data_IF_642235065841
#
_entry.id   IF_642235065841
#
_cell.length_a   1.000
_cell.length_b   1.000
_cell.length_c   1.000
_cell.angle_alpha   90.00
_cell.angle_beta   90.00
_cell.angle_gamma   90.00
#
_symmetry.space_group_name_H-M   'P 1'
#
loop_
_entity.id
_entity.type
_entity.pdbx_description
1 polymer ?
#
# COMPACT_ATOMS: atom_id res chain seq x y z
N UNK A 1 15.43 23.02 7.72
CA UNK A 1 13.92 22.97 7.36
C UNK A 1 13.57 22.33 6.25
N UNK A 2 13.31 21.01 6.31
CA UNK A 2 12.90 20.30 5.05
C UNK A 2 11.38 19.50 5.25
N UNK A 3 11.00 18.69 3.92
CA UNK A 3 9.45 18.72 3.48
C UNK A 3 9.47 17.10 3.74
N UNK A 4 8.53 16.99 4.32
CA UNK A 4 7.94 15.60 4.12
C UNK A 4 6.49 15.44 3.95
N UNK A 5 6.27 14.33 3.24
CA UNK A 5 4.55 13.93 2.95
C UNK A 5 3.53 13.55 4.07
N UNK A 6 2.65 14.19 4.50
CA UNK A 6 2.07 13.70 5.64
C UNK A 6 0.54 13.10 4.69
N UNK A 7 0.24 11.78 4.38
CA UNK A 7 -0.28 11.34 3.85
C UNK A 7 -2.11 10.91 4.26
N UNK A 8 -2.97 11.27 3.84
CA UNK A 8 -4.44 10.90 4.52
C UNK A 8 -5.60 10.80 4.01
N UNK A 9 -6.34 9.04 4.67
CA UNK A 9 -7.61 8.81 4.08
C UNK A 9 -8.66 10.27 4.64
N UNK A 10 -9.76 10.17 4.08
CA UNK A 10 -10.88 10.95 4.45
C UNK A 10 -10.66 11.05 6.07
N UNK A 11 -10.93 9.52 6.29
CA UNK A 11 -11.36 9.68 7.56
C UNK A 11 -10.32 9.77 8.77
N UNK A 12 -8.81 9.06 8.60
CA UNK A 12 -8.34 10.18 9.53
C UNK A 12 -7.62 11.59 8.71
N UNK A 13 -8.01 11.93 7.70
CA UNK A 13 -8.44 13.49 7.58
C UNK A 13 -9.75 13.91 8.74
N UNK A 14 -10.73 13.99 8.40
CA UNK A 14 -11.73 13.83 9.81
C UNK A 14 -11.50 13.74 10.75
N UNK A 15 -10.40 12.33 11.49
CA UNK A 15 -10.72 12.65 12.70
C UNK A 15 -9.66 13.33 13.01
N UNK A 16 -8.33 13.72 12.66
CA UNK A 16 -7.71 15.12 12.50
C UNK A 16 -8.51 16.44 12.88
N UNK A 17 -9.36 16.38 11.57
CA UNK A 17 -10.20 17.95 11.72
C UNK A 17 -11.58 17.58 13.09
N UNK A 18 -11.54 16.68 13.63
CA UNK A 18 -12.46 16.63 15.46
C UNK A 18 -11.22 16.53 15.90
N UNK A 19 -9.78 16.72 16.36
CA UNK A 19 -9.59 16.69 17.32
C UNK A 19 -8.83 18.19 17.43
N UNK A 20 -7.93 18.81 18.50
CA UNK A 20 -7.48 20.06 18.64
C UNK A 20 -6.48 20.45 17.45
N UNK A 21 -5.55 19.16 16.77
CA UNK A 21 -4.94 19.35 15.42
C UNK A 21 -3.36 19.72 15.93
N UNK A 22 -3.04 19.31 17.39
CA UNK A 22 -2.03 19.60 17.76
C UNK A 22 -1.03 18.46 17.60
N UNK A 23 -1.49 17.64 17.14
CA UNK A 23 -0.65 16.27 16.83
C UNK A 23 -1.14 15.66 15.99
N UNK A 24 0.17 15.07 15.13
CA UNK A 24 -0.01 14.08 13.81
C UNK A 24 0.64 12.86 14.24
N UNK A 25 0.14 11.51 14.08
CA UNK A 25 0.30 10.25 14.20
C UNK A 25 1.11 9.56 13.17
N UNK A 26 1.74 8.73 12.91
CA UNK A 26 2.09 7.55 12.30
C UNK A 26 2.25 6.26 12.64
N UNK A 27 2.32 5.33 11.83
CA UNK A 27 2.37 4.05 12.14
C UNK A 27 3.68 3.58 13.12
N UNK A 28 3.96 2.51 14.10
CA UNK A 28 5.02 1.80 14.33
C UNK A 28 6.10 1.32 13.11
N UNK A 29 5.69 1.34 12.41
CA UNK A 29 6.95 0.44 11.05
C UNK A 29 7.24 2.07 10.03
N UNK A 30 6.47 3.42 10.53
CA UNK A 30 7.15 4.30 10.28
C UNK A 30 8.31 4.97 10.99
N UNK A 31 8.69 4.31 12.33
CA UNK A 31 9.22 4.88 13.52
C UNK A 31 10.83 5.61 12.24
N UNK A 32 11.31 4.66 12.39
CA UNK A 32 12.93 4.77 11.65
C UNK A 32 12.80 6.52 10.15
N UNK A 33 11.76 6.25 9.94
CA UNK A 33 11.34 7.42 8.86
C UNK A 33 11.24 9.09 9.97
N UNK A 34 10.55 8.57 10.83
CA UNK A 34 9.91 9.67 12.04
C UNK A 34 11.11 9.93 12.75
N UNK A 35 12.03 9.11 12.70
CA UNK A 35 13.18 10.40 13.66
C UNK A 35 14.09 10.99 12.79
N UNK A 36 14.23 10.56 11.45
CA UNK A 36 14.89 11.87 10.72
C UNK A 36 14.14 13.26 10.66
N UNK A 37 12.53 12.82 11.36
CA UNK A 37 12.32 14.52 10.91
C UNK A 37 12.52 15.14 12.50
N UNK A 38 12.65 16.65 11.81
CA UNK A 38 13.06 17.66 13.41
C UNK A 38 12.29 18.89 13.40
N UNK A 39 12.13 19.58 14.48
CA UNK A 39 11.43 20.00 14.75
C UNK A 39 11.86 21.59 13.74
N UNK A 40 10.87 22.39 13.33
CA UNK A 40 10.68 23.16 11.89
C UNK A 40 10.71 22.89 10.53
N UNK A 41 10.94 21.38 10.53
CA UNK A 41 10.18 20.75 9.21
C UNK A 41 8.63 20.76 9.16
N UNK A 42 8.61 20.65 7.87
CA UNK A 42 7.14 20.87 7.30
C UNK A 42 6.60 19.52 7.22
N UNK A 43 5.17 18.93 7.25
CA UNK A 43 4.37 18.10 6.86
C UNK A 43 3.63 18.83 5.35
N UNK A 44 3.99 18.11 4.42
CA UNK A 44 2.94 18.41 3.31
C UNK A 44 1.54 17.32 3.69
N UNK A 45 0.63 17.87 3.49
CA UNK A 45 -0.77 16.84 3.59
C UNK A 45 -1.28 16.56 2.32
N UNK A 46 -1.67 15.16 2.22
CA UNK A 46 -1.85 15.05 1.26
C UNK A 46 -3.13 13.89 1.26
N UNK A 47 -4.28 14.02 0.66
CA UNK A 47 -5.49 13.27 0.88
C UNK A 47 -5.55 11.78 -0.29
N UNK A 48 -5.23 10.98 -0.12
CA UNK A 48 -5.07 9.41 -1.17
C UNK A 48 -6.82 9.22 -2.01
N UNK A 49 -7.60 9.43 -1.67
CA UNK A 49 -8.90 8.66 -2.29
C UNK A 49 -9.22 10.28 -3.42
N UNK A 50 -9.08 11.29 -3.43
CA UNK A 50 -9.81 12.47 -4.13
C UNK A 50 -7.87 12.84 -4.82
N UNK A 51 -6.90 12.67 -4.34
CA UNK A 51 -6.04 12.72 -4.83
C UNK A 51 -5.47 14.41 -4.92
N UNK A 52 -5.59 14.82 -3.79
CA UNK A 52 -5.49 16.65 -3.54
C UNK A 52 -4.70 16.84 -2.10
N UNK A 53 -4.13 18.12 -2.51
CA UNK A 53 -3.42 18.30 -0.93
C UNK A 53 -4.17 19.82 -0.47
N UNK A 54 -4.03 18.98 1.20
CA UNK A 54 -4.88 19.43 1.77
C UNK A 54 -4.13 20.28 2.93
N UNK A 55 -3.18 20.38 3.49
CA UNK A 55 -2.83 20.92 4.78
C UNK A 55 -0.64 21.22 4.71
N UNK A 56 -0.74 21.96 5.45
CA UNK A 56 0.91 21.98 5.96
C UNK A 56 0.66 22.17 7.48
N UNK A 57 1.44 21.39 7.90
CA UNK A 57 1.58 21.43 9.50
C UNK A 57 2.91 21.49 9.44
N UNK A 58 3.49 22.38 10.39
CA UNK A 58 5.28 23.00 11.07
C UNK A 58 5.14 21.93 12.51
N UNK A 59 6.64 21.07 12.09
CA UNK A 59 7.00 20.47 13.44
C UNK A 59 7.03 20.61 14.13
N UNK A 60 6.66 20.60 15.86
CA UNK A 60 7.23 21.79 17.07
C UNK A 60 8.12 20.91 17.79
N UNK A 61 7.81 19.35 17.43
CA UNK A 61 9.02 18.74 18.58
C UNK A 61 8.52 17.30 18.07
N UNK A 62 9.09 16.18 18.49
CA UNK A 62 8.86 14.83 18.23
C UNK A 62 9.95 14.07 17.21
N UNK A 63 10.25 12.83 17.18
CA UNK A 63 9.20 11.77 17.31
C UNK A 63 9.00 11.28 18.83
N UNK A 64 7.82 11.13 19.68
CA UNK A 64 7.24 11.07 20.84
C UNK A 64 6.64 9.03 20.48
N UNK A 65 6.53 8.22 21.33
CA UNK A 65 5.66 7.26 21.64
C UNK A 65 4.27 7.40 22.62
N UNK A 66 3.07 7.19 21.99
CA UNK A 66 2.20 7.67 23.49
C UNK A 66 0.96 6.61 22.32
N UNK A 67 0.40 5.82 23.27
CA UNK A 67 -0.54 4.65 22.79
C UNK A 67 -2.20 5.28 23.25
N UNK A 68 -2.40 6.79 23.59
CA UNK A 68 -3.37 7.02 24.04
C UNK A 68 -4.61 7.26 22.64
N UNK A 69 -5.54 6.32 23.10
CA UNK A 69 -6.45 6.57 21.35
C UNK A 69 -6.61 8.04 21.27
N UNK A 70 -6.64 8.45 20.04
CA UNK A 70 -6.56 10.34 19.78
C UNK A 70 -7.44 10.11 18.31
N UNK A 71 -7.16 9.25 17.30
CA UNK A 71 -7.87 9.39 15.75
C UNK A 71 -8.68 8.52 15.58
N UNK A 72 -8.67 7.35 16.26
CA UNK A 72 -9.31 6.19 16.78
C UNK A 72 -9.97 5.67 18.03
N UNK A 73 -10.99 5.59 18.25
CA UNK A 73 -12.00 4.95 19.80
C UNK A 73 -10.97 4.13 20.50
N UNK A 74 -10.57 2.91 19.71
CA UNK A 74 -9.55 1.89 20.46
C UNK A 74 -8.75 1.62 19.22
N UNK A 75 -7.84 1.11 19.83
CA UNK A 75 -6.61 0.52 18.84
C UNK A 75 -6.04 1.37 18.21
N UNK A 76 -5.72 2.94 18.67
CA UNK A 76 -5.35 3.62 17.15
C UNK A 76 -3.84 3.21 17.00
N UNK A 77 -3.77 2.81 16.01
CA UNK A 77 -2.37 2.69 15.28
C UNK A 77 -1.27 3.78 15.45
N UNK A 78 -1.72 4.64 15.30
CA UNK A 78 -0.94 6.24 14.81
C UNK A 78 -0.07 6.40 16.51
N UNK A 79 0.88 5.61 17.16
CA UNK A 79 1.09 6.03 18.14
C UNK A 79 2.62 6.72 17.90
N UNK A 80 3.11 6.70 17.03
CA UNK A 80 4.70 7.75 16.77
C UNK A 80 3.98 8.93 16.05
N UNK A 81 4.00 10.41 17.67
CA UNK A 81 3.22 11.35 17.12
C UNK A 81 4.82 12.31 17.21
N UNK A 82 3.75 13.56 16.84
CA UNK A 82 4.57 14.67 16.96
C UNK A 82 3.60 15.76 17.34
N UNK A 83 4.00 16.66 17.98
CA UNK A 83 3.16 18.31 18.70
C UNK A 83 3.51 18.83 16.66
N UNK A 84 2.44 19.57 16.19
CA UNK A 84 2.41 19.59 15.17
C UNK A 84 1.67 21.51 15.29
N UNK A 85 2.07 22.34 14.29
CA UNK A 85 1.47 23.56 14.18
C UNK A 85 0.62 23.73 13.16
N UNK A 86 -0.73 24.03 12.73
CA UNK A 86 -1.39 23.70 11.90
C UNK A 86 -0.92 25.54 11.47
N UNK A 87 -0.22 25.36 9.80
CA UNK A 87 0.02 26.20 8.99
C UNK A 87 -1.20 26.88 7.58
N UNK A 88 -1.66 25.52 7.48
CA UNK A 88 -2.99 25.22 6.33
C UNK A 88 -3.47 24.27 6.69
N UNK A 89 -5.14 24.07 6.62
CA UNK A 89 -5.74 23.24 6.84
C UNK A 89 -7.19 23.40 5.89
N UNK A 90 -7.46 22.65 4.91
CA UNK A 90 -8.37 23.25 3.85
C UNK A 90 -9.40 21.89 3.57
N UNK A 91 -10.54 22.74 3.68
CA UNK A 91 -11.61 21.59 3.60
C UNK A 91 -11.78 20.90 2.09
N UNK A 92 -12.18 19.90 1.68
CA UNK A 92 -12.17 18.89 0.83
C UNK A 92 -12.27 19.56 -0.74
N UNK A 93 -13.63 20.93 -0.62
CA UNK A 93 -13.87 21.36 -1.81
C UNK A 93 -12.77 22.43 -2.06
N UNK A 94 -11.92 23.03 -1.08
CA UNK A 94 -10.68 23.74 -1.43
C UNK A 94 -9.41 23.24 -1.06
N UNK A 95 -9.27 21.95 -1.00
CA UNK A 95 -7.43 21.03 -1.42
C UNK A 95 -7.21 21.10 -2.74
N UNK A 96 -6.50 21.17 -3.22
CA UNK A 96 -5.92 21.86 -4.28
C UNK A 96 -5.75 19.80 -5.25
N UNK A 97 -6.05 19.84 -6.29
CA UNK A 97 -6.72 18.78 -6.85
C UNK A 97 -4.72 18.04 -7.40
N UNK A 98 -4.11 17.50 -7.51
CA UNK A 98 -3.17 17.18 -7.52
C UNK A 98 -2.92 17.26 -9.32
N UNK A 99 -3.79 17.63 -10.37
CA UNK A 99 -4.23 17.01 -11.61
C UNK A 99 -3.83 18.77 -12.25
N UNK A 100 -3.99 19.62 -11.23
CA UNK A 100 -4.18 20.95 -11.82
C UNK A 100 -2.92 21.48 -12.33
N UNK A 101 -2.45 22.60 -13.40
CA UNK A 101 -1.67 22.99 -13.98
C UNK A 101 -0.31 23.27 -13.31
N UNK A 102 -1.08 24.24 -12.33
CA UNK A 102 -0.05 25.03 -11.27
C UNK A 102 0.82 24.00 -10.30
N UNK A 103 0.26 22.51 -10.32
CA UNK A 103 0.83 21.57 -9.59
C UNK A 103 1.93 20.67 -10.20
N UNK A 104 0.85 19.95 -11.24
CA UNK A 104 1.13 18.56 -12.10
C UNK A 104 2.38 19.21 -12.79
N UNK A 105 2.69 20.12 -13.89
CA UNK A 105 3.28 20.72 -14.50
C UNK A 105 4.87 21.12 -13.78
N UNK A 106 4.45 21.48 -12.76
CA UNK A 106 5.49 22.01 -11.79
C UNK A 106 6.69 21.43 -10.62
N UNK A 107 5.98 20.10 -10.57
CA UNK A 107 6.81 19.28 -9.69
C UNK A 107 7.40 18.13 -10.41
N UNK A 108 8.73 17.95 -9.72
CA UNK A 108 9.66 17.11 -10.20
C UNK A 108 9.19 15.75 -10.46
N UNK A 109 8.33 14.94 -9.73
CA UNK A 109 7.62 13.96 -10.02
C UNK A 109 6.66 13.71 -11.09
N UNK A 110 6.10 14.86 -11.74
CA UNK A 110 4.78 14.95 -12.43
C UNK A 110 5.01 15.53 -13.85
N UNK A 111 6.30 16.33 -13.90
CA UNK A 111 5.84 17.15 -14.81
C UNK A 111 6.95 16.84 -15.76
N UNK A 112 7.31 15.50 -16.06
CA UNK A 112 7.80 14.87 -17.47
C UNK A 112 6.68 13.76 -17.97
N UNK A 113 5.79 13.51 -16.99
CA UNK A 113 4.68 12.79 -17.11
C UNK A 113 3.25 13.54 -17.59
N UNK A 114 2.55 12.24 -18.41
CA UNK A 114 1.21 12.97 -19.17
C UNK A 114 0.31 12.67 -17.84
N UNK A 115 -0.76 13.57 -18.03
CA UNK A 115 -2.30 13.91 -17.17
C UNK A 115 -2.80 12.42 -16.62
N UNK A 116 -2.87 11.28 -17.51
CA UNK A 116 -3.89 10.34 -17.58
C UNK A 116 -2.43 8.92 -17.92
N UNK A 117 -1.51 9.11 -17.14
CA UNK A 117 -0.47 8.39 -16.58
C UNK A 117 -0.26 8.27 -15.32
N UNK A 118 -0.47 7.31 -14.28
CA UNK A 118 -0.18 6.89 -12.88
C UNK A 118 1.31 6.40 -12.18
N UNK A 119 2.30 6.65 -13.32
CA UNK A 119 4.13 6.61 -12.63
C UNK A 119 4.02 7.66 -11.77
N UNK A 120 3.21 8.56 -11.26
CA UNK A 120 3.89 9.81 -10.60
C UNK A 120 3.13 9.73 -8.72
N UNK A 121 2.63 8.55 -8.51
CA UNK A 121 1.84 7.66 -7.24
C UNK A 121 2.91 8.14 -6.08
N UNK A 122 4.18 7.17 -6.74
CA UNK A 122 5.29 6.89 -5.74
C UNK A 122 5.59 7.47 -4.29
N UNK A 123 6.10 8.86 -4.60
CA UNK A 123 6.10 9.82 -3.28
C UNK A 123 4.43 10.01 -2.48
N UNK A 124 3.90 9.62 -2.95
CA UNK A 124 2.88 9.84 -2.31
C UNK A 124 1.80 8.75 -1.64
N UNK A 125 2.62 7.32 -1.91
CA UNK A 125 1.86 6.47 -1.19
C UNK A 125 2.38 5.48 0.02
N UNK A 126 3.07 6.53 1.01
CA UNK A 126 3.37 6.34 2.11
C UNK A 126 3.68 7.60 3.08
N UNK A 127 3.40 8.23 4.18
CA UNK A 127 3.72 9.06 4.67
C UNK A 127 5.36 8.94 5.14
N UNK A 128 5.70 10.49 5.33
CA UNK A 128 7.36 10.26 6.18
C UNK A 128 7.83 10.41 4.73
N UNK A 129 7.95 10.17 3.57
CA UNK A 129 8.84 10.48 2.33
C UNK A 129 8.88 11.99 2.49
N UNK A 130 10.49 12.32 2.26
CA UNK A 130 11.14 13.11 1.95
C UNK A 130 11.04 14.06 0.49
N UNK A 131 10.83 14.78 0.34
CA UNK A 131 10.11 16.08 -0.63
C UNK A 131 11.59 16.89 -0.64
N UNK A 132 11.54 16.76 -2.33
CA UNK A 132 12.98 17.75 -2.51
C UNK A 132 12.52 19.45 -2.10
N UNK A 133 14.15 20.24 -1.87
CA UNK A 133 13.31 20.99 -1.52
C UNK A 133 12.24 22.34 -2.72
N UNK A 134 12.77 22.34 -3.92
CA UNK A 134 11.99 22.47 -5.09
C UNK A 134 10.53 22.84 -4.59
N UNK A 135 10.52 21.55 -4.71
CA UNK A 135 8.77 20.63 -4.68
C UNK A 135 8.21 20.86 -3.43
N UNK A 136 9.02 20.91 -2.62
CA UNK A 136 8.72 21.27 -1.43
C UNK A 136 8.31 22.81 -0.75
N UNK A 137 8.66 23.50 -1.71
CA UNK A 137 8.91 25.22 -1.41
C UNK A 137 7.09 25.71 -2.61
N UNK A 138 7.41 24.76 -3.66
CA UNK A 138 5.85 24.99 -4.60
C UNK A 138 4.63 24.63 -3.85
N UNK A 139 4.59 23.55 -3.32
CA UNK A 139 3.66 23.10 -2.61
C UNK A 139 3.15 24.18 -1.07
N UNK A 140 4.22 24.43 -0.45
CA UNK A 140 4.05 25.04 0.48
C UNK A 140 3.56 26.72 -0.03
N UNK A 141 3.82 27.25 -0.77
CA UNK A 141 3.41 28.26 -1.33
C UNK A 141 1.93 28.55 -1.98
N UNK A 142 1.85 27.37 -2.86
CA UNK A 142 0.43 27.11 -3.38
C UNK A 142 -0.98 26.69 -2.32
N UNK A 143 -0.40 25.99 -1.01
CA UNK A 143 -0.89 25.86 -0.08
C UNK A 143 -1.47 27.07 1.09
N UNK A 144 -0.45 28.18 0.88
CA UNK A 144 -0.82 29.10 1.70
C UNK A 144 -1.75 30.20 0.51
N UNK A 145 -1.20 29.93 -0.33
CA UNK A 145 -2.26 30.68 -1.45
C UNK A 145 -3.21 30.72 -1.53
N UNK A 146 -3.90 29.58 -1.73
CA UNK A 146 -5.16 28.47 -1.25
C UNK A 146 -5.91 29.02 0.17
N UNK A 147 -5.39 28.97 0.66
CA UNK A 147 -5.52 29.60 2.24
C UNK A 147 -5.81 30.69 2.31
N UNK A 148 -5.62 31.57 1.62
CA UNK A 148 -5.96 33.21 1.69
C UNK A 148 -6.66 33.37 0.26
N UNK A 149 -7.13 32.71 -1.11
CA UNK A 149 -8.05 32.82 -1.90
C UNK A 149 -9.42 32.02 -1.44
N UNK A 150 -8.81 30.61 -1.00
CA UNK A 150 -9.88 29.58 -0.62
C UNK A 150 -11.10 29.35 -2.12
N UNK A 151 -10.39 29.48 -3.07
CA UNK A 151 -10.86 28.86 -4.50
C UNK A 151 -11.68 27.21 -4.37
N UNK A 152 -12.65 27.06 -5.21
CA UNK A 152 -13.52 26.12 -5.38
C UNK A 152 -12.48 25.01 -5.94
N UNK A 153 -12.85 23.67 -5.68
CA UNK A 153 -12.54 22.80 -6.58
C UNK A 153 -13.52 21.54 -6.23
N UNK A 154 -14.69 22.10 -6.90
CA UNK A 154 -15.98 21.09 -6.46
C UNK A 154 -15.68 19.51 -6.64
N UNK A 155 -16.68 18.34 -5.67
CA UNK A 155 -16.45 17.15 -5.82
C UNK A 155 -17.38 16.77 -6.98
N UNK A 156 -17.11 16.22 -7.78
CA UNK A 156 -17.77 15.29 -8.87
C UNK A 156 -18.55 13.98 -7.88
N UNK A 157 -19.50 13.49 -8.94
CA UNK A 157 -19.84 12.13 -8.98
C UNK A 157 -19.16 10.94 -8.03
N UNK A 158 -17.99 10.61 -8.98
CA UNK A 158 -16.97 9.74 -8.49
C UNK A 158 -15.92 10.30 -7.45
N UNK A 159 -15.89 11.27 -6.84
CA UNK A 159 -15.17 11.86 -5.80
C UNK A 159 -16.31 11.36 -4.77
N UNK A 160 -17.33 11.75 -4.67
CA UNK A 160 -18.55 11.44 -3.60
C UNK A 160 -18.84 10.25 -3.61
N UNK A 161 -18.49 9.58 -4.71
CA UNK A 161 -18.89 7.57 -4.42
C UNK A 161 -17.62 7.47 -3.65
N UNK A 162 -16.29 7.70 -3.62
CA UNK A 162 -14.97 7.39 -2.67
C UNK A 162 -15.47 7.92 -1.54
N UNK A 163 -16.59 8.86 -1.61
CA UNK A 163 -16.43 9.36 -0.28
C UNK A 163 -17.02 8.76 0.96
N UNK A 164 -18.19 8.17 0.54
CA UNK A 164 -19.19 6.90 1.13
C UNK A 164 -18.80 5.95 1.32
N UNK A 165 -17.91 5.55 2.70
CA UNK A 165 -17.66 4.58 3.40
C UNK A 165 -18.99 3.41 3.92
N UNK A 166 -18.86 2.54 4.17
CA UNK A 166 -19.69 1.58 4.98
C UNK A 166 -19.21 1.24 5.83
N UNK A 167 -19.35 0.82 7.12
CA UNK A 167 -18.84 0.56 8.63
C UNK A 167 -19.81 -1.04 8.57
N UNK A 168 -18.96 -1.99 8.97
CA UNK A 168 -19.50 -3.00 9.75
C UNK A 168 -18.84 -3.66 10.97
N UNK A 169 -19.78 -3.96 12.13
CA UNK A 169 -19.66 -4.11 13.44
C UNK A 169 -19.09 -5.38 13.43
N UNK A 170 -17.98 -5.65 14.02
CA UNK A 170 -17.37 -6.94 14.82
C UNK A 170 -17.44 -7.17 15.90
N UNK A 171 -17.52 -8.30 16.75
CA UNK A 171 -17.91 -8.76 18.19
C UNK A 171 -16.64 -7.67 18.62
N UNK A 172 -15.33 -7.63 18.37
CA UNK A 172 -14.32 -6.90 18.84
C UNK A 172 -14.28 -5.53 18.29
N UNK A 173 -13.93 -5.19 17.05
CA UNK A 173 -13.98 -4.19 16.49
C UNK A 173 -14.76 -3.32 15.34
N UNK A 174 -15.10 -2.57 15.17
CA UNK A 174 -15.92 -1.49 13.35
C UNK A 174 -14.71 -1.43 12.61
N UNK A 175 -15.09 -1.86 11.78
CA UNK A 175 -13.87 -2.15 10.42
C UNK A 175 -14.94 -1.84 9.33
N UNK A 176 -13.95 -0.96 8.52
CA UNK A 176 -14.41 -0.25 7.09
C UNK A 176 -14.79 -1.35 6.28
N UNK A 177 -16.05 -1.39 5.66
CA UNK A 177 -16.12 -1.61 4.16
C UNK A 177 -16.22 -1.04 3.17
N UNK A 178 -15.90 -1.71 2.09
CA UNK A 178 -16.50 -1.14 0.54
C UNK A 178 -17.56 -2.17 0.09
N UNK A 179 -18.78 -1.57 -0.46
CA UNK A 179 -19.85 -2.14 -0.80
C UNK A 179 -20.19 -1.95 -2.59
N UNK A 180 -19.82 -2.58 -3.36
CA UNK A 180 -20.41 -2.62 -4.34
C UNK A 180 -21.59 -2.35 -5.43
N UNK A 181 -21.09 -1.45 -6.45
CA UNK A 181 -22.44 -1.19 -7.09
C UNK A 181 -22.75 -2.35 -8.33
N UNK A 182 -23.41 -2.90 -8.23
CA UNK A 182 -24.23 -4.14 -9.32
C UNK A 182 -23.42 -4.59 -10.54
N UNK A 183 -22.82 -3.12 -11.37
CA UNK A 183 -21.89 -3.51 -12.37
C UNK A 183 -20.39 -3.53 -12.38
N UNK A 184 -19.83 -4.48 -11.41
CA UNK A 184 -18.05 -4.17 -10.70
C UNK A 184 -17.96 -6.03 -11.44
N UNK A 185 -18.77 -6.57 -11.55
CA UNK A 185 -18.69 -7.85 -11.53
C UNK A 185 -19.23 -8.76 -12.81
N UNK A 186 -18.43 -8.72 -13.60
CA UNK A 186 -18.52 -9.46 -15.02
C UNK A 186 -16.87 -8.91 -15.72
N UNK A 187 -16.32 -10.20 -15.70
CA UNK A 187 -14.53 -10.51 -17.03
C UNK A 187 -14.39 -11.50 -16.24
N UNK A 188 -15.30 -12.68 -16.60
CA UNK A 188 -14.99 -14.00 -17.02
C UNK A 188 -14.37 -13.97 -18.41
N UNK A 189 -13.62 -14.14 -19.13
CA UNK A 189 -12.88 -14.26 -20.18
C UNK A 189 -11.49 -15.42 -19.90
N UNK A 190 -11.38 -16.63 -20.57
CA UNK A 190 -11.06 -17.35 -20.36
C UNK A 190 -9.44 -17.54 -21.13
N UNK A 191 -7.86 -17.99 -20.90
CA UNK A 191 -6.80 -17.79 -21.40
C UNK A 191 -6.78 -18.01 -22.66
N UNK A 192 -6.68 -17.30 -23.35
CA UNK A 192 -6.11 -17.42 -24.67
C UNK A 192 -5.41 -16.25 -25.41
N UNK A 193 -4.26 -16.78 -25.37
CA UNK A 193 -2.79 -15.72 -26.54
C UNK A 193 -1.64 -15.31 -25.21
N UNK A 194 -0.45 -15.15 -25.77
CA UNK A 194 0.52 -14.85 -24.54
C UNK A 194 0.46 -13.44 -24.91
N UNK A 195 -0.53 -12.24 -24.33
CA UNK A 195 -0.39 -10.60 -23.90
C UNK A 195 0.74 -10.79 -23.52
N UNK A 196 1.26 -9.77 -23.41
CA UNK A 196 2.54 -8.60 -22.68
C UNK A 196 2.39 -8.88 -21.24
N UNK A 197 1.14 -8.52 -20.96
CA UNK A 197 1.02 -8.46 -19.14
C UNK A 197 1.25 -10.03 -18.48
N UNK A 198 1.11 -11.00 -19.49
CA UNK A 198 1.40 -12.43 -19.11
C UNK A 198 2.59 -12.45 -18.94
N UNK A 199 3.20 -11.74 -19.73
CA UNK A 199 5.18 -12.09 -19.75
C UNK A 199 5.58 -10.93 -18.94
N UNK A 200 5.02 -9.92 -18.70
CA UNK A 200 5.59 -9.24 -17.27
C UNK A 200 5.20 -9.80 -16.28
N UNK A 201 3.70 -10.63 -15.39
CA UNK A 201 3.93 -11.16 -14.54
C UNK A 201 4.99 -12.19 -14.09
N UNK A 202 5.25 -13.08 -15.17
CA UNK A 202 6.19 -14.03 -15.09
C UNK A 202 7.52 -13.62 -14.96
N UNK A 203 8.15 -12.62 -15.29
CA UNK A 203 9.29 -11.59 -14.82
C UNK A 203 9.12 -11.13 -13.44
N UNK A 204 7.77 -10.99 -12.89
CA UNK A 204 8.05 -10.35 -11.10
C UNK A 204 7.96 -11.36 -10.85
N UNK A 205 7.14 -12.71 -10.64
CA UNK A 205 7.23 -14.15 -9.70
C UNK A 205 8.93 -14.40 -10.20
N UNK A 206 9.62 -14.63 -11.17
CA UNK A 206 11.06 -14.31 -11.51
C UNK A 206 12.02 -14.06 -10.77
N UNK A 207 11.26 -12.53 -10.17
CA UNK A 207 12.34 -11.51 -9.88
C UNK A 207 12.18 -12.02 -8.51
N UNK A 208 10.88 -11.83 -8.19
CA UNK A 208 10.44 -12.34 -6.47
C UNK A 208 11.17 -13.80 -6.15
N UNK A 209 11.27 -14.96 -6.77
CA UNK A 209 11.87 -15.61 -6.60
C UNK A 209 13.22 -16.14 -6.15
N UNK A 210 14.01 -14.69 -7.05
CA UNK A 210 15.58 -14.45 -6.74
C UNK A 210 15.60 -13.73 -5.72
N UNK A 211 14.57 -12.49 -5.41
CA UNK A 211 15.36 -11.94 -3.94
C UNK A 211 15.40 -12.95 -3.15
N UNK A 212 13.97 -13.66 -2.79
CA UNK A 212 13.97 -14.28 -1.78
C UNK A 212 15.19 -15.61 -1.34
N UNK A 213 15.67 -16.19 -2.92
CA UNK A 213 16.65 -17.04 -2.76
C UNK A 213 17.58 -16.61 -2.74
N UNK A 214 18.31 -14.95 -2.98
CA UNK A 214 19.54 -14.53 -2.45
C UNK A 214 19.47 -14.40 -0.98
N UNK A 215 17.91 -14.30 -0.10
CA UNK A 215 18.26 -13.95 1.15
C UNK A 215 18.07 -14.85 2.01
N UNK A 216 18.32 -16.19 1.65
CA UNK A 216 18.38 -17.85 2.07
C UNK A 216 16.98 -18.52 2.45
N UNK A 217 15.81 -17.54 1.66
CA UNK A 217 14.54 -18.34 1.69
C UNK A 217 14.54 -19.61 0.57
N UNK A 218 13.69 -20.73 0.99
CA UNK A 218 13.23 -21.80 0.06
C UNK A 218 12.06 -21.27 -0.75
N UNK A 219 12.20 -21.59 -2.34
CA UNK A 219 11.26 -21.09 -2.81
C UNK A 219 10.13 -21.80 -3.09
N UNK A 220 8.50 -21.42 -3.58
CA UNK A 220 7.09 -22.81 -3.56
C UNK A 220 7.14 -21.94 -4.93
N UNK A 221 7.02 -22.22 -6.21
CA UNK A 221 6.60 -21.93 -7.57
C UNK A 221 5.37 -22.59 -7.98
N UNK A 222 3.77 -22.89 -8.62
CA UNK A 222 3.01 -23.28 -8.96
C UNK A 222 3.89 -23.80 -10.17
N UNK A 223 2.74 -25.27 -9.72
CA UNK A 223 3.66 -26.06 -11.55
C UNK A 223 3.49 -25.61 -13.20
N UNK A 224 2.12 -25.44 -13.08
CA UNK A 224 1.92 -24.52 -14.22
C UNK A 224 3.24 -23.37 -14.44
N UNK A 225 3.02 -22.77 -13.39
CA UNK A 225 4.23 -21.56 -14.01
C UNK A 225 5.79 -21.86 -13.90
N UNK A 226 6.54 -22.34 -13.10
CA UNK A 226 7.61 -22.88 -12.56
C UNK A 226 8.39 -23.28 -13.96
N UNK A 227 7.98 -23.83 -15.32
CA UNK A 227 9.05 -23.66 -16.16
C UNK A 227 8.96 -22.38 -16.71
N UNK A 228 8.34 -21.25 -17.05
CA UNK A 228 8.20 -20.28 -17.71
C UNK A 228 8.99 -19.29 -16.27
N UNK A 229 9.24 -19.50 -15.14
CA UNK A 229 9.80 -18.63 -14.42
C UNK A 229 11.10 -19.18 -14.47
N UNK A 230 11.22 -20.59 -14.44
CA UNK A 230 12.78 -21.00 -14.10
C UNK A 230 13.77 -20.09 -15.63
N UNK A 231 12.75 -19.99 -16.83
CA UNK A 231 13.69 -19.24 -17.80
C UNK A 231 13.82 -18.12 -17.83
N UNK A 232 13.72 -17.12 -16.39
CA UNK A 232 13.80 -15.97 -16.24
C UNK A 232 14.81 -15.79 -15.11
N UNK A 233 14.68 -16.87 -13.99
CA UNK A 233 15.52 -16.94 -12.96
C UNK A 233 16.65 -17.61 -13.23
N UNK A 234 17.79 -16.96 -13.31
CA UNK A 234 18.76 -17.32 -13.91
C UNK A 234 19.61 -17.21 -12.57
N UNK A 235 19.52 -17.59 -11.22
CA UNK A 235 20.67 -17.34 -9.91
C UNK A 235 19.53 -17.96 -8.88
N UNK A 236 20.66 -18.82 -8.04
CA UNK A 236 19.79 -19.23 -6.68
C UNK A 236 18.26 -20.63 -6.95
N UNK A 237 18.21 -20.89 -7.89
CA UNK A 237 17.32 -21.82 -8.54
C UNK A 237 17.47 -23.59 -8.18
N UNK A 238 18.16 -23.27 -6.82
CA UNK A 238 18.55 -24.43 -6.06
C UNK A 238 17.87 -24.40 -4.51
N UNK A 239 16.95 -23.24 -4.40
CA UNK A 239 16.43 -23.01 -3.41
C UNK A 239 14.91 -22.85 -3.64
N UNK A 240 14.67 -23.86 -5.06
CA UNK A 240 13.05 -24.22 -5.53
C UNK A 240 12.73 -25.32 -4.39
N UNK A 241 11.39 -25.31 -4.47
CA UNK A 241 11.25 -26.70 -3.47
C UNK A 241 10.17 -27.42 -4.92
N UNK A 242 10.56 -28.50 -4.56
CA UNK A 242 9.85 -29.87 -5.68
C UNK A 242 8.65 -30.16 -4.91
N UNK A 243 8.11 -30.14 -3.48
CA UNK A 243 7.03 -29.86 -2.70
C UNK A 243 6.71 -29.36 -1.63
N UNK A 244 6.07 -28.77 -1.30
CA UNK A 244 5.56 -27.59 -0.15
C UNK A 244 5.70 -28.29 0.87
N UNK A 245 6.80 -28.45 2.16
CA UNK A 245 6.87 -29.27 2.85
C UNK A 245 5.38 -29.00 3.52
N UNK A 246 4.58 -29.18 3.28
CA UNK A 246 3.28 -28.67 4.89
C UNK A 246 2.62 -30.11 4.66
N UNK A 247 2.50 -30.44 6.11
CA UNK A 247 1.31 -31.79 6.08
C UNK A 247 -0.29 -31.58 6.69
N UNK A 248 -1.32 -31.50 5.37
CA UNK A 248 -2.51 -31.08 4.88
C UNK A 248 -2.82 -32.13 4.17
N UNK A 249 -4.46 -31.92 4.12
CA UNK A 249 -4.92 -33.11 3.32
C UNK A 249 -5.31 -32.29 1.69
N UNK A 250 -5.06 -33.22 1.35
CA UNK A 250 -4.60 -32.97 -0.41
C UNK A 250 -5.75 -32.01 -0.92
N UNK A 251 -6.57 -31.65 -0.85
CA UNK A 251 -7.71 -30.31 -1.17
C UNK A 251 -7.25 -29.33 -0.95
N UNK A 252 -6.74 -28.72 0.58
CA UNK A 252 -6.21 -27.99 1.05
C UNK A 252 -4.90 -27.23 0.36
N UNK A 253 -4.48 -28.25 0.31
CA UNK A 253 -2.70 -28.62 -0.14
C UNK A 253 -2.90 -27.81 -1.54
N UNK A 254 -3.32 -28.04 -2.40
CA UNK A 254 -3.83 -27.64 -3.72
C UNK A 254 -4.29 -26.28 -3.86
N UNK A 255 -4.45 -25.74 -3.51
CA UNK A 255 -5.32 -24.26 -3.06
C UNK A 255 -4.08 -23.41 -2.72
N UNK A 256 -3.46 -23.95 -2.03
CA UNK A 256 -2.34 -23.03 -1.50
C UNK A 256 -1.08 -23.32 -2.52
N UNK A 257 -1.27 -24.58 -3.47
CA UNK A 257 -0.22 -24.71 -4.63
C UNK A 257 -0.56 -23.80 -6.10
N UNK A 258 -1.53 -23.29 -5.76
CA UNK A 258 -1.63 -22.55 -6.70
C UNK A 258 -1.17 -20.95 -6.43
N UNK A 259 -0.84 -20.35 -5.31
CA UNK A 259 -0.32 -19.02 -4.46
C UNK A 259 0.82 -18.92 -5.58
N UNK A 260 1.02 -17.98 -6.45
CA UNK A 260 2.29 -17.45 -7.77
C UNK A 260 3.64 -17.73 -6.50
N UNK A 261 4.15 -16.90 -5.78
CA UNK A 261 5.28 -17.26 -5.31
C UNK A 261 5.37 -17.09 -3.45
N UNK A 262 5.89 -18.48 -3.11
CA UNK A 262 5.70 -18.40 -1.52
C UNK A 262 7.01 -19.03 -1.34
N UNK A 263 7.64 -17.80 -0.12
CA UNK A 263 8.67 -17.96 0.59
C UNK A 263 8.47 -18.57 2.14
N UNK A 264 9.96 -19.68 2.10
CA UNK A 264 9.23 -20.44 3.39
C UNK A 264 11.35 -20.46 4.15
N UNK A 265 10.89 -20.26 5.27
CA UNK A 265 12.01 -20.74 6.06
C UNK A 265 12.09 -21.83 6.85
N UNK A 266 12.81 -22.77 6.52
CA UNK A 266 12.76 -24.09 7.16
C UNK A 266 11.17 -24.78 6.55
N UNK A 267 10.34 -24.85 7.47
CA UNK A 267 8.99 -25.30 7.03
C UNK A 267 8.10 -24.43 7.44
N UNK A 268 8.41 -23.15 7.29
CA UNK A 268 7.42 -22.26 8.56
C UNK A 268 7.18 -21.08 6.62
N UNK A 269 5.97 -20.66 6.60
CA UNK A 269 5.87 -20.02 5.27
C UNK A 269 5.68 -18.54 6.61
N UNK A 270 6.91 -17.62 5.54
CA UNK A 270 7.46 -16.62 5.74
C UNK A 270 6.18 -15.11 5.30
N UNK A 271 6.15 -15.69 3.88
CA UNK A 271 5.50 -14.39 2.99
C UNK A 271 4.80 -15.38 1.71
N UNK A 272 3.54 -14.59 1.55
CA UNK A 272 3.23 -15.24 -0.01
C UNK A 272 2.50 -13.72 -0.47
N UNK A 273 3.07 -14.00 -1.75
CA UNK A 273 2.82 -12.86 -3.17
C UNK A 273 1.84 -13.44 -4.32
N UNK A 274 1.46 -13.39 -4.37
CA UNK A 274 0.00 -13.07 -5.48
C UNK A 274 0.62 -12.32 -6.60
N UNK A 275 0.77 -12.13 -8.38
CA UNK A 275 1.11 -11.50 -8.70
C UNK A 275 -0.07 -11.51 -9.80
N UNK A 276 -0.35 -10.08 -10.04
CA UNK A 276 -1.32 -10.03 -10.69
C UNK A 276 -1.08 -10.03 -12.41
N UNK A 277 -1.71 -10.59 -12.69
CA UNK A 277 -2.01 -11.13 -14.01
C UNK A 277 -3.24 -10.52 -15.28
N UNK A 278 -3.52 -10.91 -16.24
CA UNK A 278 -5.17 -10.71 -17.04
C UNK A 278 -6.20 -11.29 -15.99
N UNK A 279 -6.17 -12.49 -15.26
CA UNK A 279 -7.00 -12.54 -14.52
C UNK A 279 -7.68 -11.25 -13.12
N UNK A 280 -8.84 -11.47 -12.97
CA UNK A 280 -9.38 -10.64 -11.58
C UNK A 280 -8.57 -10.89 -10.29
N UNK A 281 -8.26 -9.76 -10.26
CA UNK A 281 -7.63 -9.34 -8.54
C UNK A 281 -8.16 -10.30 -7.37
N UNK A 282 -9.04 -10.52 -7.54
CA UNK A 282 -10.61 -11.10 -6.78
C UNK A 282 -10.15 -12.41 -6.77
N UNK A 283 -9.79 -13.34 -7.42
CA UNK A 283 -9.10 -14.85 -7.67
C UNK A 283 -8.27 -14.96 -6.54
N UNK A 284 -7.33 -14.13 -6.76
CA UNK A 284 -5.71 -13.86 -5.80
C UNK A 284 -6.16 -13.88 -4.64
N UNK A 285 -7.25 -12.87 -3.99
CA UNK A 285 -7.26 -12.46 -2.61
C UNK A 285 -8.19 -13.79 -2.28
N UNK A 286 -8.90 -14.33 -2.86
CA UNK A 286 -9.43 -15.76 -2.15
C UNK A 286 -8.44 -16.77 -1.94
N UNK A 287 -7.73 -17.07 -2.53
CA UNK A 287 -6.59 -17.83 -2.27
C UNK A 287 -5.67 -17.52 -1.13
N UNK A 288 -5.04 -15.92 -0.72
CA UNK A 288 -4.62 -16.09 0.61
C UNK A 288 -5.58 -15.85 1.65
N UNK A 289 -7.17 -15.15 1.28
CA UNK A 289 -7.96 -15.54 2.67
C UNK A 289 -8.25 -17.32 2.82
N UNK A 290 -8.27 -18.14 1.73
CA UNK A 290 -8.14 -19.44 2.30
C UNK A 290 -6.80 -19.83 3.15
N UNK A 291 -5.51 -19.28 2.70
CA UNK A 291 -4.45 -19.61 3.39
C UNK A 291 -4.84 -19.17 4.79
N UNK A 292 -5.21 -17.71 4.99
CA UNK A 292 -5.14 -17.04 6.58
C UNK A 292 -5.97 -18.11 7.50
N UNK A 293 -7.74 -18.88 6.78
CA UNK A 293 -7.95 -19.52 7.25
C UNK A 293 -8.13 -20.83 7.79
N UNK A 294 -6.88 -21.59 7.09
CA UNK A 294 -6.37 -22.38 6.76
C UNK A 294 -5.26 -22.91 8.66
N UNK A 295 -4.60 -21.26 8.33
CA UNK A 295 -3.67 -21.15 9.26
C UNK A 295 -3.56 -19.71 9.99
N UNK A 296 -4.52 -19.92 11.10
CA UNK A 296 -4.92 -18.98 11.58
C UNK A 296 -3.83 -17.98 12.95
N UNK A 297 -3.05 -19.64 13.24
CA UNK A 297 -2.25 -19.20 14.14
C UNK A 297 -0.75 -18.90 13.56
N UNK A 298 -0.44 -18.85 12.41
CA UNK A 298 0.92 -18.74 11.66
C UNK A 298 0.58 -16.70 11.31
N UNK A 299 1.45 -16.33 11.42
CA UNK A 299 2.00 -15.04 11.37
C UNK A 299 2.56 -15.23 9.51
N UNK A 300 1.53 -14.99 8.46
CA UNK A 300 2.06 -14.84 7.36
C UNK A 300 1.89 -13.66 6.56
N UNK A 301 3.05 -12.72 6.64
CA UNK A 301 2.93 -11.71 5.47
C UNK A 301 2.35 -12.07 4.26
N UNK A 302 1.51 -11.34 3.81
CA UNK A 302 0.35 -11.60 2.71
C UNK A 302 0.78 -10.13 1.46
N UNK A 303 1.14 -10.47 0.31
CA UNK A 303 1.72 -9.53 -0.46
C UNK A 303 0.89 -9.67 -1.82
N UNK A 304 0.21 -8.44 -2.44
CA UNK A 304 -0.43 -8.63 -3.73
C UNK A 304 0.69 -7.76 -4.76
N UNK A 305 1.39 -8.32 -5.85
CA UNK A 305 2.31 -7.91 -6.69
C UNK A 305 1.93 -7.10 -7.85
N UNK A 306 1.35 -6.17 -7.80
CA UNK A 306 0.48 -5.40 -9.36
C UNK A 306 1.28 -4.09 -10.09
N UNK A 307 1.02 -3.76 -11.34
CA UNK A 307 1.47 -2.81 -11.62
C UNK A 307 0.67 -1.78 -10.91
N UNK A 308 1.92 -0.60 -10.75
CA UNK A 308 1.43 0.57 -10.08
C UNK A 308 -0.14 1.43 -10.20
N UNK A 309 -0.66 0.91 -10.94
CA UNK A 309 -1.79 1.74 -11.53
C UNK A 309 -3.18 0.79 -10.59
N UNK A 310 -3.20 0.06 -10.43
CA UNK A 310 -4.24 -1.18 -9.93
C UNK A 310 -4.32 -1.08 -8.32
N UNK A 311 -3.20 -0.43 -7.78
CA UNK A 311 -3.51 0.21 -6.00
C UNK A 311 -4.65 0.14 -5.69
N UNK A 312 -5.41 0.85 -6.10
CA UNK A 312 -6.76 1.55 -5.58
C UNK A 312 -8.05 0.72 -5.99
N UNK A 313 -8.45 -0.36 -6.84
CA UNK A 313 -8.50 -1.29 -7.04
C UNK A 313 -8.47 -2.32 -6.11
N UNK A 314 -6.84 -2.36 -6.34
CA UNK A 314 -6.83 -4.18 -5.33
C UNK A 314 -7.16 -3.08 -3.73
N UNK A 315 -6.82 -2.23 -3.45
CA UNK A 315 -7.25 -1.79 -1.57
C UNK A 315 -8.76 -1.89 -1.70
N UNK A 316 -9.81 -1.62 -2.94
CA UNK A 316 -10.66 -1.44 -3.00
C UNK A 316 -11.44 -3.20 -2.68
N UNK A 317 -11.08 -4.05 -3.47
CA UNK A 317 -11.41 -5.33 -3.22
C UNK A 317 -11.05 -5.58 -1.95
N UNK A 318 -9.85 -6.14 -1.20
CA UNK A 318 -9.44 -6.40 -0.31
C UNK A 318 -10.36 -5.37 1.31
N UNK A 319 -11.09 -4.52 0.81
CA UNK A 319 -12.44 -4.09 1.81
C UNK A 319 -13.43 -4.55 1.51
N UNK A 320 -13.44 -5.67 0.69
CA UNK A 320 -14.98 -6.29 0.97
C UNK A 320 -15.52 -6.71 1.70
N UNK A 321 -16.88 -7.15 2.47
CA UNK A 321 -17.02 -7.45 3.75
C UNK A 321 -16.36 -8.40 4.15
N UNK A 322 -16.72 -9.42 2.85
CA UNK A 322 -16.15 -10.71 3.30
C UNK A 322 -14.80 -11.23 3.43
N UNK A 323 -14.04 -10.27 3.30
CA UNK A 323 -12.65 -10.55 4.11
C UNK A 323 -12.01 -9.29 5.18
N UNK A 324 -13.37 -8.75 5.44
CA UNK A 324 -13.26 -7.81 6.63
C UNK A 324 -13.89 -8.81 7.85
N UNK A 325 -14.34 -9.65 7.65
CA UNK A 325 -15.32 -10.57 8.94
C UNK A 325 -14.33 -11.79 9.48
N UNK A 326 -12.93 -12.03 8.19
CA UNK A 326 -12.43 -12.94 8.90
C UNK A 326 -11.94 -13.22 10.01
N UNK A 327 -11.67 -14.36 10.77
CA UNK A 327 -11.97 -14.85 12.22
C UNK A 327 -10.59 -14.33 12.16
N UNK A 328 -9.37 -14.26 11.99
CA UNK A 328 -8.01 -13.80 12.01
C UNK A 328 -7.89 -12.48 11.97
N UNK A 329 -8.71 -11.78 11.93
CA UNK A 329 -8.69 -10.09 11.54
C UNK A 329 -8.86 -9.90 10.14
N UNK A 330 -9.01 -8.73 9.89
CA UNK A 330 -9.54 -7.85 8.17
C UNK A 330 -8.02 -8.35 7.37
N UNK A 331 -8.47 -8.24 6.48
CA UNK A 331 -7.59 -8.77 5.42
C UNK A 331 -6.60 -8.09 4.52
N UNK A 332 -7.07 -6.29 4.71
CA UNK A 332 -6.40 -4.80 4.63
C UNK A 332 -5.39 -4.23 5.82
N UNK A 333 -5.31 -5.64 6.77
CA UNK A 333 -3.96 -5.28 7.95
C UNK A 333 -3.09 -6.42 7.87
N UNK A 334 -3.79 -7.58 6.88
CA UNK A 334 -2.43 -8.52 6.72
C UNK A 334 -1.54 -8.23 5.09
N UNK A 335 -2.25 -8.23 4.42
CA UNK A 335 -2.44 -7.88 2.98
C UNK A 335 -1.69 -6.56 3.01
N UNK A 336 -0.59 -6.70 2.06
CA UNK A 336 0.01 -5.24 1.53
C UNK A 336 -0.19 -5.46 0.37
N UNK A 337 0.15 -4.09 -0.38
CA UNK A 337 0.54 -3.89 -2.16
C UNK A 337 2.12 -3.55 -2.62
N UNK A 338 2.56 -4.59 -3.33
CA UNK A 338 4.28 -4.19 -3.49
C UNK A 338 4.10 -3.78 -5.41
N UNK A 339 4.11 -2.68 -5.79
CA UNK A 339 3.96 -2.33 -7.02
C UNK A 339 5.39 -2.80 -7.77
N UNK A 340 5.29 -3.25 -9.23
CA UNK A 340 6.09 -3.58 -10.07
C UNK A 340 7.13 -2.60 -9.96
N UNK A 341 7.38 -1.36 -9.91
CA UNK A 341 8.18 -0.45 -9.97
C UNK A 341 9.34 -0.47 -8.30
N UNK A 342 8.58 -1.02 -7.11
CA UNK A 342 8.83 -0.87 -6.14
C UNK A 342 10.10 -2.27 -5.76
N UNK A 343 9.54 -3.56 -6.59
CA UNK A 343 9.91 -5.04 -6.70
C UNK A 343 10.80 -4.53 -7.85
N UNK A 344 10.82 -3.93 -8.40
CA UNK A 344 12.06 -3.58 -9.45
C UNK A 344 13.32 -2.84 -9.00
N UNK A 345 13.04 -2.03 -8.25
CA UNK A 345 13.95 -1.11 -7.50
C UNK A 345 14.67 -1.96 -6.57
N UNK A 346 14.08 -2.83 -5.50
CA UNK A 346 13.86 -3.73 -4.43
C UNK A 346 15.45 -4.74 -5.32
N UNK A 347 15.11 -5.28 -5.76
CA UNK A 347 16.33 -6.11 -6.63
C UNK A 347 17.04 -5.43 -7.31
N UNK A 348 17.52 -4.00 -7.38
CA UNK A 348 18.78 -3.30 -7.30
C UNK A 348 19.57 -3.37 -6.23
N UNK A 349 19.09 -3.13 -5.18
CA UNK A 349 19.67 -3.31 -3.98
C UNK A 349 20.34 -3.89 -3.82
N UNK A 350 22.00 -3.50 -3.30
CA UNK A 350 23.45 -3.86 -3.24
C UNK A 350 23.20 -5.11 -1.71
N UNK A 351 23.98 -5.79 -1.47
CA UNK A 351 24.01 -7.00 -0.07
C UNK A 351 22.57 -7.54 -0.15
N UNK A 352 21.84 -7.99 -0.94
CA UNK A 352 20.41 -8.59 -0.30
C UNK A 352 20.91 -9.64 -0.05
N UNK A 353 21.42 -10.49 0.16
CA UNK A 353 22.35 -11.77 0.86
C UNK A 353 22.53 -11.53 2.44
N UNK A 354 22.60 -10.15 2.39
CA UNK A 354 23.04 -10.00 4.34
C UNK A 354 21.91 -9.24 4.79
N UNK A 355 20.66 -9.22 4.18
CA UNK A 355 19.74 -8.18 4.41
C UNK A 355 18.52 -9.98 4.96
N UNK A 356 17.38 -9.08 6.34
CA UNK A 356 16.43 -9.66 6.33
C UNK A 356 15.34 -9.67 5.49
N UNK A 357 14.14 -10.65 5.67
CA UNK A 357 12.86 -10.38 4.61
C UNK A 357 12.11 -8.88 4.96
N UNK A 358 12.38 -8.64 6.50
CA UNK A 358 11.69 -7.14 6.85
C UNK A 358 12.53 -6.09 5.50
N UNK A 359 13.34 -6.25 4.97
CA UNK A 359 13.40 -5.21 3.49
C UNK A 359 11.95 -4.99 2.65
N UNK A 360 11.75 -5.60 2.36
CA UNK A 360 10.68 -5.54 1.67
C UNK A 360 9.67 -4.81 2.44
N UNK A 361 9.29 -4.78 3.56
CA UNK A 361 8.54 -3.60 4.15
C UNK A 361 8.35 -2.24 4.15
N UNK A 362 9.91 -1.89 3.33
CA UNK A 362 10.25 -0.53 2.87
C UNK A 362 9.73 -0.07 1.64
N UNK A 363 9.06 -1.03 0.90
CA UNK A 363 9.00 -1.29 -0.97
C UNK A 363 7.46 -1.93 -0.49
N UNK A 364 6.81 -2.35 0.28
CA UNK A 364 5.09 -2.34 0.59
C UNK A 364 4.58 -1.41 0.61
N UNK A 365 3.22 -0.94 0.42
CA UNK A 365 2.23 -0.03 0.77
C UNK A 365 1.24 -1.11 0.99
N UNK A 366 0.66 -0.30 2.19
CA UNK A 366 -0.83 -0.32 3.18
C UNK A 366 -1.78 0.09 2.70
N UNK A 367 -2.81 -0.37 2.82
CA UNK A 367 -4.08 0.74 2.84
C UNK A 367 -3.90 1.47 3.99
N UNK A 368 -4.07 2.76 3.98
CA UNK A 368 -4.59 3.69 5.12
C UNK A 368 -6.12 3.58 5.83
N UNK A 369 -6.13 3.03 6.21
CA UNK A 369 -7.60 2.91 7.47
C UNK A 369 -7.21 4.47 7.90
#
# INVERSE_FOLDING_TARGET
MAYYTNIFSPETYQAFMNSDKTVSGFRVRQKLLAEKVKAGDIFICYLTRLSRWCGLLEVVDGPYEDSTPLFLASDDPFIIRFHVRVKVWLPFPQAIPMYTDQIWQHLSFTQNIEKNSKGWTGLLRNSLNKINEKDGKLLMRCLLQQHDIAADYPLNEQDQKKLKTHTVNRTDKVIEVSVPSDNELVDDEAPNQTTPEVRESIKMQALLAQIGACMGMKIWLPKADRSRVLKEWKKGTEALLEKLPLNYDETTLSTIEQIDVIWLKGRAITRAFEVEHTTSVYSGILRMADLLALQPNMNINLHIVAPDNRQEKVFQEIRRPVFSLLESGPLSERCSYIPYSNLKDLSKVKHLDRMTDAVLEDYTEHEEL
#
